data_IF_405671421106
#
_entry.id   IF_405671421106
#
_cell.length_a   1.000
_cell.length_b   1.000
_cell.length_c   1.000
_cell.angle_alpha   90.00
_cell.angle_beta   90.00
_cell.angle_gamma   90.00
#
_symmetry.space_group_name_H-M   'P 1'
#
loop_
_entity.id
_entity.type
_entity.pdbx_description
1 polymer ?
#
# COMPACT_ATOMS: atom_id res chain seq x y z
N UNK A 1 -18.58 35.23 -18.13
CA UNK A 1 -17.43 35.41 -19.51
C UNK A 1 -16.29 35.17 -18.86
N UNK A 2 -15.06 35.18 -19.12
CA UNK A 2 -13.65 35.28 -18.51
C UNK A 2 -13.06 35.87 -19.61
N UNK A 3 -12.00 36.87 -19.94
CA UNK A 3 -11.49 37.68 -21.13
C UNK A 3 -10.00 37.91 -20.35
N UNK A 4 -8.96 37.65 -20.96
CA UNK A 4 -7.65 38.08 -20.65
C UNK A 4 -7.11 38.86 -22.17
N UNK A 5 -6.45 39.62 -21.49
CA UNK A 5 -5.43 40.63 -22.34
C UNK A 5 -4.63 39.64 -23.19
N UNK A 6 -5.02 39.96 -24.35
CA UNK A 6 -3.72 39.28 -25.46
C UNK A 6 -2.53 39.82 -25.15
N UNK A 7 -1.64 39.38 -24.74
CA UNK A 7 -0.13 39.74 -24.12
C UNK A 7 0.71 40.89 -25.79
N UNK A 8 0.25 40.56 -26.83
CA UNK A 8 0.79 41.27 -28.38
C UNK A 8 -0.09 42.60 -28.31
N UNK A 9 -1.12 42.62 -28.22
CA UNK A 9 -1.89 43.89 -29.15
C UNK A 9 -2.97 44.41 -27.87
N UNK A 10 -2.86 43.58 -26.56
CA UNK A 10 -3.63 44.76 -25.35
C UNK A 10 -5.49 43.96 -25.96
N UNK A 11 -5.66 43.87 -26.62
CA UNK A 11 -7.38 43.49 -27.00
C UNK A 11 -7.65 42.43 -26.18
N UNK A 12 -9.00 42.53 -25.67
CA UNK A 12 -9.59 42.08 -24.77
C UNK A 12 -9.98 40.54 -25.94
N UNK A 13 -9.31 39.01 -25.48
CA UNK A 13 -9.79 37.99 -26.34
C UNK A 13 -10.34 37.13 -24.64
N UNK A 14 -11.06 35.77 -25.22
CA UNK A 14 -11.57 35.09 -24.87
C UNK A 14 -10.97 34.03 -23.96
N UNK A 15 -10.96 33.57 -23.11
CA UNK A 15 -10.26 32.16 -22.37
C UNK A 15 -10.08 31.02 -23.13
N UNK A 16 -11.06 30.98 -24.36
CA UNK A 16 -10.98 30.02 -25.05
C UNK A 16 -10.51 30.09 -26.58
N UNK A 17 -10.13 31.25 -26.91
CA UNK A 17 -9.22 31.29 -27.94
C UNK A 17 -8.33 30.62 -28.53
N UNK A 18 -8.51 30.20 -29.45
CA UNK A 18 -6.74 29.85 -30.03
C UNK A 18 -5.81 30.76 -30.16
N UNK A 19 -6.17 31.40 -30.79
CA UNK A 19 -5.83 32.67 -31.81
C UNK A 19 -6.59 34.25 -31.21
N UNK A 20 -5.93 35.15 -31.27
CA UNK A 20 -6.29 36.21 -31.17
C UNK A 20 -6.83 37.04 -32.48
N UNK A 21 -7.98 36.89 -32.34
CA UNK A 21 -8.66 37.95 -33.93
C UNK A 21 -8.34 38.98 -34.17
N UNK A 22 -7.85 39.93 -33.42
CA UNK A 22 -7.32 41.05 -33.66
C UNK A 22 -5.56 41.04 -34.09
N UNK A 23 -4.95 40.28 -34.01
CA UNK A 23 -3.18 40.38 -34.19
C UNK A 23 -3.01 38.86 -34.85
N UNK A 24 -3.63 38.08 -34.50
CA UNK A 24 -3.48 36.34 -35.24
C UNK A 24 -2.48 35.93 -34.18
N UNK A 25 -2.15 36.43 -33.07
CA UNK A 25 -0.87 35.53 -32.09
C UNK A 25 -1.49 34.70 -31.24
N UNK A 26 -0.96 33.48 -31.14
CA UNK A 26 -1.28 32.32 -30.82
C UNK A 26 -0.92 31.86 -29.77
N UNK A 27 -1.52 31.92 -28.72
CA UNK A 27 -1.23 31.89 -27.45
C UNK A 27 -1.34 30.48 -26.97
N UNK A 28 0.09 29.62 -26.72
CA UNK A 28 0.59 29.06 -25.92
C UNK A 28 0.32 28.66 -24.50
N UNK A 29 -0.98 27.71 -24.25
CA UNK A 29 -0.94 28.12 -22.78
C UNK A 29 -0.30 26.32 -22.93
N UNK A 30 1.19 26.03 -21.67
CA UNK A 30 1.16 24.88 -21.09
C UNK A 30 0.94 25.02 -19.82
N UNK A 31 -0.41 24.26 -20.23
CA UNK A 31 -1.06 23.33 -18.90
C UNK A 31 0.09 22.63 -18.31
N UNK A 32 0.64 23.16 -17.01
CA UNK A 32 1.59 22.32 -16.56
C UNK A 32 1.35 21.54 -15.97
N UNK A 33 1.34 20.39 -16.40
CA UNK A 33 0.79 19.38 -15.44
C UNK A 33 1.63 18.54 -14.60
N UNK A 34 2.78 19.29 -14.55
CA UNK A 34 3.73 19.15 -13.79
C UNK A 34 3.51 19.50 -12.27
N UNK A 35 2.43 20.47 -11.76
CA UNK A 35 2.31 20.77 -10.25
C UNK A 35 1.27 20.10 -10.13
N UNK A 36 0.58 19.03 -10.54
CA UNK A 36 -0.39 17.75 -10.34
C UNK A 36 0.56 16.28 -10.35
N UNK A 37 1.30 16.29 -11.51
CA UNK A 37 1.87 15.06 -12.04
C UNK A 37 3.15 14.45 -10.68
N UNK A 38 4.02 15.54 -10.02
CA UNK A 38 4.83 15.64 -9.20
C UNK A 38 4.25 15.37 -7.55
N UNK A 39 3.58 15.93 -7.33
CA UNK A 39 2.73 15.56 -5.59
C UNK A 39 1.83 14.14 -5.91
N UNK A 40 1.21 14.41 -7.32
CA UNK A 40 0.65 12.71 -7.20
C UNK A 40 1.55 11.53 -7.13
N UNK A 41 2.64 11.74 -7.86
CA UNK A 41 3.87 10.46 -8.06
C UNK A 41 4.64 10.51 -6.62
N UNK A 42 4.73 11.16 -6.28
CA UNK A 42 5.78 11.49 -4.80
C UNK A 42 4.15 10.41 -3.53
N UNK A 43 3.04 11.32 -3.95
CA UNK A 43 1.46 10.34 -2.94
C UNK A 43 1.67 9.40 -3.08
N UNK A 44 1.84 8.73 -4.20
CA UNK A 44 2.22 7.02 -4.80
C UNK A 44 2.90 6.32 -4.16
N UNK A 45 3.92 6.91 -4.67
CA UNK A 45 5.50 6.54 -3.80
C UNK A 45 5.00 6.59 -2.13
N UNK A 46 4.87 7.48 -1.71
CA UNK A 46 5.00 7.19 -0.44
C UNK A 46 4.10 6.97 0.37
N UNK A 47 2.95 6.61 -0.26
CA UNK A 47 1.76 5.44 0.23
C UNK A 47 2.04 3.89 -0.20
N UNK A 48 2.89 3.72 -0.71
CA UNK A 48 3.37 2.48 -1.41
C UNK A 48 4.53 1.81 0.17
N UNK A 49 5.65 3.14 -0.05
CA UNK A 49 6.57 2.62 0.81
C UNK A 49 6.17 2.71 2.40
N UNK A 50 5.08 3.25 3.02
CA UNK A 50 4.27 3.20 4.24
C UNK A 50 3.76 1.91 4.66
N UNK A 51 3.28 1.24 3.60
CA UNK A 51 2.70 -0.16 3.32
C UNK A 51 3.89 -1.32 3.76
N UNK A 52 4.57 -0.90 2.66
CA UNK A 52 6.36 -1.78 3.36
C UNK A 52 7.26 -1.67 4.39
N UNK A 53 7.00 -1.06 5.29
CA UNK A 53 7.49 0.03 6.36
C UNK A 53 6.78 -0.97 7.64
N UNK A 54 5.38 -0.88 6.97
CA UNK A 54 4.00 -1.66 8.32
C UNK A 54 3.93 -3.22 8.61
N UNK A 55 4.79 -3.88 7.37
CA UNK A 55 5.20 -5.03 7.54
C UNK A 55 6.34 -5.49 8.62
N UNK A 56 5.55 -5.97 9.38
CA UNK A 56 6.57 -6.45 10.73
C UNK A 56 7.10 -8.20 10.04
N UNK A 57 8.25 -8.72 9.52
CA UNK A 57 8.39 -10.05 9.15
C UNK A 57 9.02 -10.92 9.87
N UNK A 58 9.34 -10.23 11.11
CA UNK A 58 9.33 -11.20 11.98
C UNK A 58 8.31 -12.08 12.63
N UNK A 59 6.85 -11.14 12.67
CA UNK A 59 5.69 -11.94 13.64
C UNK A 59 5.17 -12.80 12.39
N UNK A 60 5.54 -12.79 10.72
CA UNK A 60 4.83 -13.65 9.99
C UNK A 60 5.56 -14.65 10.06
N UNK A 61 6.45 -14.73 9.97
CA UNK A 61 7.52 -15.92 10.05
C UNK A 61 7.31 -16.82 10.68
N UNK A 62 7.60 -16.58 12.08
CA UNK A 62 7.04 -16.85 13.67
C UNK A 62 5.05 -17.61 13.36
N UNK A 63 4.43 -17.29 13.03
CA UNK A 63 2.92 -17.24 12.17
C UNK A 63 3.12 -18.76 11.19
N UNK A 64 4.15 -18.93 10.27
CA UNK A 64 4.00 -19.79 9.49
C UNK A 64 4.49 -20.88 10.23
N UNK A 65 5.94 -20.52 11.42
CA UNK A 65 6.30 -22.20 11.88
C UNK A 65 5.20 -22.65 12.72
N UNK A 66 4.49 -21.92 13.24
CA UNK A 66 3.17 -22.65 14.34
C UNK A 66 2.17 -23.49 13.58
N UNK A 67 1.61 -22.56 12.42
CA UNK A 67 1.23 -23.46 11.23
C UNK A 67 1.33 -24.54 10.62
N UNK A 68 2.78 -23.99 9.79
CA UNK A 68 3.39 -25.85 9.75
C UNK A 68 3.98 -27.10 10.95
N UNK A 69 3.82 -26.17 12.29
CA UNK A 69 3.67 -27.89 12.66
C UNK A 69 2.29 -28.30 13.42
N UNK A 70 1.17 -27.59 13.34
CA UNK A 70 -0.03 -28.18 13.05
C UNK A 70 -0.52 -28.79 12.42
N UNK A 71 -0.10 -28.12 11.03
CA UNK A 71 -0.16 -29.08 9.77
C UNK A 71 0.45 -30.04 9.68
N UNK A 72 1.67 -30.32 10.31
CA UNK A 72 2.48 -31.77 10.33
C UNK A 72 1.45 -32.50 11.51
N UNK A 73 1.38 -32.08 12.81
CA UNK A 73 0.62 -32.93 13.50
C UNK A 73 -0.64 -33.69 13.27
N UNK A 74 -1.47 -32.83 12.68
CA UNK A 74 -2.50 -33.15 12.09
C UNK A 74 -2.66 -34.27 11.51
N UNK A 75 -1.38 -34.63 10.64
CA UNK A 75 -1.37 -35.78 9.86
C UNK A 75 -0.87 -37.16 10.42
N UNK A 76 -0.34 -37.11 11.71
CA UNK A 76 -0.57 -37.91 12.60
C UNK A 76 -2.16 -38.85 12.90
N UNK A 77 -2.04 -39.86 13.12
CA UNK A 77 -3.35 -40.99 13.54
C UNK A 77 -3.57 -40.20 14.51
N UNK A 78 -5.02 -40.13 14.90
CA UNK A 78 -5.13 -39.31 16.27
C UNK A 78 -4.97 -40.46 17.48
N UNK A 79 -4.54 -41.24 17.93
CA UNK A 79 -4.28 -41.99 18.58
C UNK A 79 -2.85 -42.56 18.82
N UNK A 80 -1.89 -41.78 18.39
CA UNK A 80 -0.04 -41.99 18.60
C UNK A 80 0.06 -41.61 19.55
N UNK A 81 0.96 -41.96 20.23
CA UNK A 81 1.65 -41.40 21.72
C UNK A 81 2.65 -40.01 20.59
N UNK A 82 3.04 -40.06 19.19
CA UNK A 82 3.74 -39.08 18.48
C UNK A 82 2.86 -37.88 17.85
N UNK A 83 1.61 -38.17 18.40
CA UNK A 83 0.81 -37.04 18.21
C UNK A 83 0.74 -35.71 19.42
N UNK A 84 0.78 -36.86 20.71
CA UNK A 84 0.67 -36.23 21.39
C UNK A 84 1.75 -35.30 22.22
N UNK A 85 2.69 -35.93 21.96
CA UNK A 85 4.28 -35.22 21.51
C UNK A 85 4.20 -33.84 20.98
N UNK A 86 3.62 -33.99 19.54
CA UNK A 86 3.68 -32.96 18.68
C UNK A 86 2.85 -31.80 18.58
N UNK A 87 1.87 -32.16 19.67
CA UNK A 87 0.60 -30.98 19.99
C UNK A 87 1.34 -30.35 21.20
N UNK A 88 1.65 -30.85 21.86
CA UNK A 88 2.30 -30.40 23.21
C UNK A 88 3.84 -29.62 22.47
N UNK A 89 4.49 -30.01 21.79
CA UNK A 89 5.57 -28.71 21.16
C UNK A 89 4.79 -27.94 20.34
N UNK A 90 3.69 -28.00 19.79
CA UNK A 90 2.93 -26.96 18.63
C UNK A 90 2.39 -25.77 20.16
N UNK A 91 2.16 -26.14 20.94
CA UNK A 91 1.55 -25.55 21.67
C UNK A 91 2.51 -24.66 22.97
N UNK A 92 3.56 -24.97 22.91
CA UNK A 92 4.89 -24.18 23.63
C UNK A 92 5.08 -23.36 22.70
N UNK A 93 4.92 -23.59 20.95
CA UNK A 93 5.22 -22.38 20.67
C UNK A 93 4.57 -21.49 19.95
N UNK A 94 3.07 -22.06 20.20
CA UNK A 94 1.92 -20.90 20.46
C UNK A 94 2.20 -19.76 21.58
N UNK A 95 2.75 -20.63 22.89
CA UNK A 95 2.85 -19.33 24.27
C UNK A 95 3.86 -18.48 23.78
N UNK A 96 5.08 -19.20 23.54
CA UNK A 96 6.39 -18.49 22.83
C UNK A 96 6.33 -17.20 21.94
N UNK A 97 5.15 -17.66 20.76
CA UNK A 97 4.78 -16.45 19.88
C UNK A 97 4.02 -15.67 20.98
N UNK A 98 3.01 -15.94 21.54
CA UNK A 98 1.93 -14.75 22.85
C UNK A 98 3.12 -14.13 23.53
N UNK A 99 4.21 -14.39 23.90
CA UNK A 99 5.08 -13.66 25.22
C UNK A 99 5.92 -12.57 24.42
N UNK A 100 5.94 -13.23 22.75
CA UNK A 100 6.78 -12.37 21.99
C UNK A 100 5.80 -10.96 21.09
N UNK A 101 5.18 -11.62 20.28
CA UNK A 101 4.18 -10.62 19.84
C UNK A 101 3.08 -10.03 20.27
N UNK A 102 2.36 -10.79 21.40
CA UNK A 102 1.00 -10.82 22.15
C UNK A 102 0.01 -11.87 21.40
N UNK A 103 -1.26 -12.00 22.11
CA UNK A 103 -2.20 -12.49 21.38
C UNK A 103 -2.76 -11.64 20.19
N UNK A 104 -2.61 -12.86 18.93
CA UNK A 104 -3.15 -12.54 17.58
C UNK A 104 -4.78 -13.33 17.21
N UNK A 105 -5.46 -12.87 16.31
CA UNK A 105 -6.67 -13.75 15.89
C UNK A 105 -6.13 -15.06 15.16
N UNK A 106 -5.17 -14.74 14.70
CA UNK A 106 -4.51 -16.22 14.10
C UNK A 106 -4.20 -17.14 15.10
N UNK A 107 -3.34 -16.55 16.04
CA UNK A 107 -3.47 -17.99 17.32
C UNK A 107 -4.26 -18.50 17.90
N UNK A 108 -5.59 -17.86 18.20
CA UNK A 108 -6.81 -18.62 18.58
C UNK A 108 -7.27 -19.68 17.57
N UNK A 109 -6.97 -20.04 16.69
CA UNK A 109 -7.31 -21.54 15.77
C UNK A 109 -6.42 -22.57 15.74
N UNK A 110 -5.74 -22.35 16.94
CA UNK A 110 -5.05 -23.22 17.45
C UNK A 110 -5.01 -23.76 18.95
#
# INVERSE_FOLDING_TARGET
MALVKCKECGAQVSITAKCCPQCGAVERRSASYWWIALPLALGVLAFLAFGYLNSNPAKQKAQLAVATCWAEADKLYPFTPEKRTATEMCQAMVKDYEAKFGSDRYMRQY
#
